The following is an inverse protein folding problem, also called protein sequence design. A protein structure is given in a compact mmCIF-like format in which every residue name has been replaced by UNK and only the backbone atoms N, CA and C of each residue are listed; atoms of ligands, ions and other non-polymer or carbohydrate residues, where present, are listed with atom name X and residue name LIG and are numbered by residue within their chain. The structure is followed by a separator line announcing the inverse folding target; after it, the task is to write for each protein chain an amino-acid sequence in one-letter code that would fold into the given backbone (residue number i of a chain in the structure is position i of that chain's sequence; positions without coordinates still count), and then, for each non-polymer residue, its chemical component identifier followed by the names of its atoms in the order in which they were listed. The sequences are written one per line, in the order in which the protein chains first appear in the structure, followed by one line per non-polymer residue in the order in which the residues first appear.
data_IF_889558457882
#
_entry.id   IF_889558457882
#
_cell.length_a   1.000
_cell.length_b   1.000
_cell.length_c   1.000
_cell.angle_alpha   90.00
_cell.angle_beta   90.00
_cell.angle_gamma   90.00
#
_symmetry.space_group_name_H-M   'P 1'
#
loop_
_entity.id
_entity.type
_entity.pdbx_description
1 polymer ?
#
# COMPACT_ATOMS: atom_id res chain seq x y z
N UNK A 1 11.72 19.07 10.38
CA UNK A 1 10.91 17.25 9.81
C UNK A 1 11.20 16.34 10.67
N UNK A 2 12.47 16.39 11.67
CA UNK A 2 12.44 15.30 12.80
C UNK A 2 11.52 14.66 13.54
N UNK A 3 10.67 15.38 14.25
CA UNK A 3 9.49 15.29 15.29
C UNK A 3 8.19 14.90 14.32
N UNK A 4 7.96 14.16 13.34
CA UNK A 4 7.32 13.43 13.01
C UNK A 4 7.64 12.41 11.76
N UNK A 5 8.65 12.26 12.32
CA UNK A 5 9.29 11.07 11.38
C UNK A 5 8.84 9.67 11.54
N UNK A 6 8.21 8.81 10.43
CA UNK A 6 7.77 7.74 11.26
C UNK A 6 8.69 6.44 11.40
N UNK A 7 8.10 5.77 12.54
CA UNK A 7 8.92 5.09 13.36
C UNK A 7 10.05 3.99 12.69
N UNK A 8 9.07 3.32 11.45
CA UNK A 8 9.97 2.12 10.75
C UNK A 8 11.35 3.35 9.74
N UNK A 9 11.35 4.09 9.43
CA UNK A 9 11.96 4.99 8.76
C UNK A 9 13.24 5.64 9.61
N UNK A 10 12.87 5.40 11.24
CA UNK A 10 14.05 5.86 11.74
C UNK A 10 14.71 4.46 12.19
N UNK A 11 14.31 3.39 12.04
CA UNK A 11 14.47 2.29 12.82
C UNK A 11 15.70 1.76 11.10
N UNK A 12 15.40 2.06 9.66
CA UNK A 12 15.57 1.46 8.35
C UNK A 12 16.06 2.78 7.36
N UNK A 13 16.09 3.71 7.50
CA UNK A 13 15.98 4.93 6.71
C UNK A 13 17.32 5.12 5.91
N UNK A 14 18.40 4.68 7.19
CA UNK A 14 19.70 4.91 6.92
C UNK A 14 20.36 4.02 5.86
N UNK A 15 19.95 2.96 6.43
CA UNK A 15 20.35 1.23 5.67
C UNK A 15 19.29 1.86 4.16
N UNK A 16 18.09 1.88 4.03
CA UNK A 16 17.40 1.76 2.80
C UNK A 16 17.75 2.94 2.02
N UNK A 17 18.33 3.85 2.24
CA UNK A 17 19.20 4.84 1.21
C UNK A 17 20.34 4.80 1.32
N UNK A 18 20.75 3.80 1.60
CA UNK A 18 22.23 3.31 1.42
C UNK A 18 22.50 2.23 0.02
N UNK A 19 21.34 1.70 0.08
CA UNK A 19 20.96 0.36 -0.56
C UNK A 19 20.09 0.85 -1.82
N UNK A 20 19.32 1.76 -1.73
CA UNK A 20 18.77 2.83 -3.02
C UNK A 20 17.52 2.36 -3.25
N UNK A 21 17.00 2.37 -4.57
CA UNK A 21 15.58 2.24 -5.13
C UNK A 21 15.21 3.60 -4.82
N UNK A 22 14.75 4.21 -5.63
CA UNK A 22 13.94 5.38 -5.28
C UNK A 22 14.32 6.40 -4.49
N UNK A 23 15.06 6.55 -4.52
CA UNK A 23 16.03 7.22 -2.63
C UNK A 23 15.91 6.45 -1.83
N UNK A 24 15.42 4.84 -1.65
CA UNK A 24 15.97 4.13 -0.56
C UNK A 24 13.85 3.73 -0.41
N UNK A 25 12.82 3.84 -0.70
CA UNK A 25 11.99 3.76 -0.37
C UNK A 25 11.28 2.28 -1.24
N UNK A 26 11.99 1.75 -2.30
CA UNK A 26 11.65 0.50 -2.45
C UNK A 26 12.70 -0.07 -1.80
N UNK A 27 13.88 -0.53 -1.31
CA UNK A 27 14.05 -1.38 0.49
C UNK A 27 13.41 -1.14 1.32
N UNK A 28 12.76 -0.11 2.22
CA UNK A 28 11.68 -0.04 2.66
C UNK A 28 10.59 -1.03 2.24
N UNK A 29 10.21 -0.74 1.43
CA UNK A 29 9.12 -1.92 0.93
C UNK A 29 9.52 -3.26 0.95
N UNK A 30 10.47 -3.59 0.64
CA UNK A 30 10.92 -5.04 0.36
C UNK A 30 11.02 -5.58 1.46
N UNK A 31 11.74 -4.74 2.39
CA UNK A 31 12.09 -4.56 3.75
C UNK A 31 11.08 -5.47 4.33
N UNK A 32 9.58 -4.53 4.91
CA UNK A 32 8.86 -4.86 5.35
C UNK A 32 7.83 -6.26 4.83
N UNK A 33 7.96 -6.40 3.39
CA UNK A 33 6.98 -7.42 2.53
C UNK A 33 7.64 -8.93 3.53
N UNK A 34 9.31 -8.79 3.81
CA UNK A 34 10.21 -9.96 3.82
C UNK A 34 9.96 -9.98 5.56
N UNK A 35 9.66 -8.82 5.89
CA UNK A 35 9.46 -8.87 7.54
C UNK A 35 8.08 -9.84 7.90
N UNK A 36 7.34 -9.09 7.36
CA UNK A 36 6.09 -10.15 7.27
C UNK A 36 5.68 -11.27 6.90
N UNK A 37 6.58 -11.79 6.39
CA UNK A 37 6.23 -13.55 5.88
C UNK A 37 7.58 -14.02 6.94
N UNK A 38 8.00 -13.37 7.26
CA UNK A 38 9.13 -13.96 8.30
C UNK A 38 8.54 -14.04 10.22
N UNK A 39 7.45 -13.48 10.08
CA UNK A 39 6.67 -12.97 11.50
C UNK A 39 5.41 -13.71 11.30
N UNK A 40 4.94 -14.34 9.49
CA UNK A 40 3.59 -14.93 9.55
C UNK A 40 2.10 -13.48 9.82
N UNK A 41 2.62 -12.62 9.33
CA UNK A 41 1.23 -11.62 9.70
C UNK A 41 1.22 -11.05 8.42
N UNK A 42 -0.54 -10.39 8.15
CA UNK A 42 -0.81 -10.05 6.86
C UNK A 42 0.30 -9.02 6.48
N UNK A 43 1.00 -8.91 5.43
CA UNK A 43 1.81 -7.70 4.50
C UNK A 43 0.95 -6.29 4.71
N UNK A 44 1.35 -5.36 4.84
CA UNK A 44 1.07 -3.43 4.90
C UNK A 44 -0.01 -3.53 4.05
N UNK A 45 -0.20 -4.25 2.87
CA UNK A 45 -0.68 -3.79 1.74
C UNK A 45 -1.29 -5.33 1.41
N UNK A 46 -2.88 -5.68 1.38
CA UNK A 46 -3.83 -6.65 1.34
C UNK A 46 -3.11 -7.23 -0.42
N UNK A 47 -4.25 -7.99 -0.87
CA UNK A 47 -4.81 -8.20 -2.09
C UNK A 47 -5.81 -7.53 -2.77
N UNK A 48 -6.38 -6.72 -1.43
CA UNK A 48 -7.88 -6.04 -2.21
C UNK A 48 -6.96 -5.07 -2.10
N UNK A 49 -6.34 -4.30 -1.34
CA UNK A 49 -5.71 -3.15 -1.60
C UNK A 49 -5.27 -3.47 -3.03
N UNK A 50 -4.21 -4.00 -3.67
CA UNK A 50 -3.79 -4.01 -4.79
C UNK A 50 -4.95 -3.88 -6.11
N UNK A 51 -5.90 -4.96 -5.90
CA UNK A 51 -7.09 -5.36 -6.42
C UNK A 51 -7.80 -3.90 -6.76
N UNK A 52 -7.94 -3.34 -5.37
CA UNK A 52 -9.09 -1.74 -5.87
C UNK A 52 -8.22 -0.97 -6.66
N UNK A 53 -6.77 -0.74 -6.41
CA UNK A 53 -5.77 0.56 -6.61
C UNK A 53 -6.11 0.14 -8.07
N UNK A 54 -5.42 -0.99 -8.42
CA UNK A 54 -4.98 -1.53 -10.20
C UNK A 54 -6.85 -1.34 -10.63
N UNK A 55 -7.87 -1.69 -10.13
CA UNK A 55 -9.08 -1.48 -10.87
C UNK A 55 -9.27 0.19 -11.34
N UNK A 56 -8.82 1.03 -10.89
CA UNK A 56 -8.86 2.48 -11.23
C UNK A 56 -7.97 2.38 -12.82
N UNK A 57 -7.35 1.74 -13.72
CA UNK A 57 -6.91 1.24 -15.18
C UNK A 57 -8.35 1.28 -16.01
N UNK A 58 -8.78 0.19 -15.19
CA UNK A 58 -10.06 -0.02 -16.58
C UNK A 58 -10.85 0.85 -16.06
N UNK A 59 -11.35 1.10 -15.06
CA UNK A 59 -13.36 1.86 -14.57
C UNK A 59 -12.87 3.24 -14.99
N UNK A 60 -11.17 3.71 -15.46
CA UNK A 60 -10.94 5.53 -15.90
C UNK A 60 -10.99 5.27 -17.33
N UNK A 61 -10.96 4.29 -17.63
CA UNK A 61 -10.94 3.71 -19.25
C UNK A 61 -12.65 3.56 -19.62
N UNK A 62 -13.36 2.91 -19.12
CA UNK A 62 -14.72 2.96 -19.31
C UNK A 62 -15.10 4.57 -19.19
N UNK A 63 -15.12 4.62 -17.67
CA UNK A 63 -15.59 6.27 -17.63
C UNK A 63 -15.83 7.80 -18.91
N UNK A 64 -14.25 7.28 -19.34
CA UNK A 64 -13.77 8.41 -20.50
C UNK A 64 -14.48 7.93 -21.67
N UNK A 65 -14.78 6.44 -22.00
CA UNK A 65 -14.84 6.42 -23.10
C UNK A 65 -16.53 6.44 -22.71
N UNK A 66 -17.45 6.30 -21.83
CA UNK A 66 -18.99 6.81 -21.47
C UNK A 66 -19.23 8.41 -21.19
N UNK A 67 -18.55 9.10 -22.01
CA UNK A 67 -18.51 10.32 -21.44
C UNK A 67 -18.03 10.86 -20.11
N UNK A 68 -17.59 10.88 -19.44
CA UNK A 68 -16.29 10.59 -18.33
C UNK A 68 -17.83 10.49 -16.98
N UNK A 69 -18.50 9.90 -17.70
CA UNK A 69 -19.89 9.11 -16.33
C UNK A 69 -18.90 8.42 -14.93
N UNK A 70 -19.56 8.62 -13.81
CA UNK A 70 -18.64 7.90 -12.78
C UNK A 70 -19.30 6.92 -12.80
N UNK A 71 -18.71 5.50 -12.20
CA UNK A 71 -18.40 4.12 -12.61
C UNK A 71 -18.29 3.93 -11.37
N UNK A 72 -18.98 2.97 -10.97
CA UNK A 72 -18.59 2.72 -9.50
C UNK A 72 -17.40 1.54 -9.02
N UNK A 73 -16.93 1.69 -8.34
CA UNK A 73 -15.66 0.77 -7.67
C UNK A 73 -16.13 -0.93 -7.22
N UNK A 74 -15.83 -1.26 -7.40
CA UNK A 74 -16.01 -2.60 -7.38
C UNK A 74 -15.49 -2.94 -5.96
N UNK A 75 -16.38 -3.50 -4.82
CA UNK A 75 -16.37 -3.96 -3.37
C UNK A 75 -15.30 -5.50 -3.60
N UNK A 76 -14.23 -5.96 -3.68
CA UNK A 76 -13.18 -6.80 -3.83
C UNK A 76 -13.41 -7.49 -2.16
N UNK A 77 -13.48 -6.60 -1.23
CA UNK A 77 -13.90 -7.28 -0.15
C UNK A 77 -15.29 -7.98 0.26
N UNK A 78 -16.24 -7.85 -0.65
CA UNK A 78 -17.84 -8.27 -0.81
C UNK A 78 -18.23 -7.64 0.81
N UNK A 79 -18.35 -6.82 1.41
CA UNK A 79 -18.12 -6.25 2.67
C UNK A 79 -17.73 -6.38 3.79
N UNK A 80 -16.41 -6.82 3.52
CA UNK A 80 -15.47 -7.57 4.50
C UNK A 80 -14.66 -5.87 4.72
N UNK A 81 -14.53 -5.18 4.05
CA UNK A 81 -13.98 -4.06 4.57
C UNK A 81 -14.67 -3.37 5.65
N UNK A 82 -15.62 -3.46 6.12
CA UNK A 82 -16.08 -2.50 7.04
C UNK A 82 -15.91 -3.09 8.61
N UNK A 83 -15.09 -4.33 8.76
CA UNK A 83 -14.40 -4.73 9.96
C UNK A 83 -13.22 -5.09 9.59
N UNK A 84 -12.46 -4.34 8.66
CA UNK A 84 -10.55 -4.22 8.81
C UNK A 84 -10.43 -3.29 9.60
N UNK A 85 -9.52 -3.09 10.89
CA UNK A 85 -8.49 -2.73 10.93
C UNK A 85 -7.74 -1.62 10.00
N UNK A 86 -7.84 -0.39 10.46
CA UNK A 86 -6.93 0.22 9.47
C UNK A 86 -5.26 -0.11 10.10
N UNK A 87 -4.55 -0.09 9.15
CA UNK A 87 -3.18 -0.36 9.08
C UNK A 87 -2.30 0.73 10.51
N UNK A 88 -1.61 0.55 11.14
CA UNK A 88 -1.11 0.72 12.65
C UNK A 88 0.15 1.25 12.04
N UNK A 89 0.68 2.39 12.46
CA UNK A 89 1.87 3.32 12.49
C UNK A 89 3.39 2.15 12.87
N UNK A 90 3.45 1.29 11.93
CA UNK A 90 4.65 0.16 12.05
C UNK A 90 6.01 0.61 13.17
N UNK A 91 6.72 0.05 13.34
CA UNK A 91 8.26 0.28 14.18
C UNK A 91 9.12 -0.42 13.93
#
# INVERSE_FOLDING_TARGET
MKANQHPLIKKVGESAKKVGGHGGMDHVMNYRMLDCLRQGITPDMTVYDAADWSSILEISVRSVKDGSMPIQCPDFTRGGWQGIKPLGIVS
#
